data_IF_487826764375
#
_entry.id   IF_487826764375
#
_cell.length_a   1.000
_cell.length_b   1.000
_cell.length_c   1.000
_cell.angle_alpha   90.00
_cell.angle_beta   90.00
_cell.angle_gamma   90.00
#
_symmetry.space_group_name_H-M   'P 1'
#
loop_
_entity.id
_entity.type
_entity.pdbx_description
1 polymer ?
#
# COMPACT_ATOMS: atom_id res chain seq x y z
N UNK A 1 -30.39 -10.25 19.61
CA UNK A 1 -29.81 -9.16 19.07
C UNK A 1 -28.77 -9.53 18.59
N UNK A 2 -28.27 -9.47 17.08
CA UNK A 2 -27.21 -8.82 17.14
C UNK A 2 -26.46 -7.60 16.92
N UNK A 3 -25.32 -7.66 17.44
CA UNK A 3 -25.07 -6.60 18.45
C UNK A 3 -23.58 -5.71 17.36
N UNK A 4 -23.23 -6.78 16.28
CA UNK A 4 -22.46 -5.99 15.26
C UNK A 4 -23.13 -5.90 13.93
N UNK A 5 -22.69 -4.86 13.19
CA UNK A 5 -23.02 -4.37 12.39
C UNK A 5 -21.91 -4.38 11.42
N UNK A 6 -21.72 -5.88 10.75
CA UNK A 6 -20.78 -6.69 9.97
C UNK A 6 -20.94 -5.51 8.47
N UNK A 7 -19.63 -5.30 7.32
CA UNK A 7 -20.39 -5.28 6.63
C UNK A 7 -19.96 -5.93 5.56
N UNK A 8 -21.14 -6.84 4.66
CA UNK A 8 -21.42 -7.83 4.12
C UNK A 8 -20.71 -7.32 2.69
N UNK A 9 -19.57 -8.49 2.68
CA UNK A 9 -18.52 -7.91 1.74
C UNK A 9 -19.02 -10.29 0.86
N UNK A 10 -19.06 -9.80 -1.02
CA UNK A 10 -19.00 -10.80 -1.42
C UNK A 10 -17.39 -10.33 -2.06
N UNK A 11 -17.49 -12.01 -2.38
CA UNK A 11 -15.72 -12.65 -3.55
C UNK A 11 -16.17 -12.12 -4.61
N UNK A 12 -15.32 -11.51 -5.38
CA UNK A 12 -15.10 -10.81 -7.09
C UNK A 12 -15.43 -12.00 -7.69
N UNK A 13 -16.43 -11.87 -8.82
CA UNK A 13 -16.59 -13.29 -9.63
C UNK A 13 -15.45 -13.36 -10.80
N UNK A 14 -14.79 -11.78 -10.55
CA UNK A 14 -13.48 -12.10 -12.07
C UNK A 14 -12.09 -11.52 -11.29
N UNK A 15 -10.72 -11.90 -11.65
CA UNK A 15 -9.96 -11.10 -11.60
C UNK A 15 -9.50 -10.99 -9.96
N UNK A 16 -9.92 -12.66 -9.17
CA UNK A 16 -8.83 -12.68 -8.40
C UNK A 16 -7.62 -13.12 -8.50
N UNK A 17 -6.72 -12.95 -7.23
CA UNK A 17 -5.61 -12.87 -7.17
C UNK A 17 -5.33 -14.40 -6.59
N UNK A 18 -4.33 -14.98 -7.20
CA UNK A 18 -3.37 -15.90 -6.91
C UNK A 18 -2.52 -15.96 -7.22
N UNK A 19 -1.18 -17.19 -6.80
CA UNK A 19 -0.21 -17.07 -6.94
C UNK A 19 1.19 -16.90 -8.02
N UNK A 20 -0.32 -16.24 -9.71
CA UNK A 20 0.66 -16.17 -10.60
C UNK A 20 0.39 -14.41 -11.21
N UNK A 21 -0.59 -14.05 -10.18
CA UNK A 21 -1.15 -12.64 -9.91
C UNK A 21 0.84 -11.55 -9.37
N UNK A 22 0.62 -11.14 -9.70
CA UNK A 22 1.76 -9.27 -9.59
C UNK A 22 0.88 -8.43 -9.45
N UNK A 23 1.22 -7.52 -8.37
CA UNK A 23 0.59 -6.29 -7.54
C UNK A 23 1.48 -5.33 -7.57
N UNK A 24 1.28 -4.00 -7.89
CA UNK A 24 1.55 -2.83 -7.26
C UNK A 24 0.55 -2.18 -6.42
N UNK A 25 0.87 -2.05 -5.61
CA UNK A 25 0.59 -1.14 -4.51
C UNK A 25 0.83 0.27 -3.94
N UNK A 26 -0.10 0.92 -3.80
CA UNK A 26 0.50 2.51 -3.63
C UNK A 26 -0.16 3.13 -2.56
N UNK A 27 0.24 3.75 -1.99
CA UNK A 27 -0.64 5.00 -0.99
C UNK A 27 0.15 4.90 0.58
N UNK A 28 -0.99 5.08 1.38
CA UNK A 28 -0.76 5.12 2.73
C UNK A 28 0.30 4.13 3.58
N UNK A 29 0.37 4.28 4.83
CA UNK A 29 1.08 3.66 5.62
C UNK A 29 0.58 1.71 5.72
N UNK A 30 -0.91 1.98 5.57
CA UNK A 30 -1.89 0.70 5.92
C UNK A 30 -0.98 0.09 4.54
N UNK A 31 -1.36 0.37 3.64
CA UNK A 31 -0.54 -0.42 2.23
C UNK A 31 0.59 -1.63 2.45
N UNK A 32 1.75 -1.21 3.15
CA UNK A 32 2.42 -1.47 4.11
C UNK A 32 2.24 -2.59 4.38
N UNK A 33 1.21 -2.41 5.59
CA UNK A 33 0.66 -3.45 6.44
C UNK A 33 -0.14 -4.47 5.77
N UNK A 34 -1.36 -4.12 4.73
CA UNK A 34 -1.20 -4.84 3.87
C UNK A 34 -0.35 -6.02 2.92
N UNK A 35 0.79 -5.46 2.45
CA UNK A 35 1.70 -5.44 1.41
C UNK A 35 2.37 -6.19 2.50
N UNK A 36 2.55 -6.67 3.99
CA UNK A 36 3.44 -6.96 5.15
C UNK A 36 2.34 -8.68 4.78
N UNK A 37 1.09 -8.75 4.91
CA UNK A 37 0.32 -10.20 4.70
C UNK A 37 0.13 -10.45 3.47
N UNK A 38 0.66 -10.00 2.27
CA UNK A 38 0.67 -10.66 0.89
C UNK A 38 1.97 -10.92 0.86
N UNK A 39 2.89 -10.48 1.31
CA UNK A 39 4.96 -11.38 1.44
C UNK A 39 4.40 -12.04 2.83
N UNK A 40 3.89 -12.26 3.33
CA UNK A 40 3.70 -13.77 4.15
C UNK A 40 3.31 -14.89 4.01
N UNK A 41 2.45 -14.37 3.18
CA UNK A 41 1.85 -15.50 2.43
C UNK A 41 2.25 -15.99 0.98
N UNK A 42 3.61 -15.16 0.41
CA UNK A 42 4.36 -15.22 -0.33
C UNK A 42 3.84 -15.13 -2.09
N UNK A 43 2.80 -13.99 -1.80
CA UNK A 43 1.89 -13.45 -3.05
C UNK A 43 3.21 -12.33 -3.91
N UNK A 44 3.05 -12.05 -4.73
CA UNK A 44 4.03 -11.49 -5.55
C UNK A 44 3.68 -9.74 -5.21
N UNK A 45 4.19 -8.93 -5.18
CA UNK A 45 4.00 -7.24 -4.86
C UNK A 45 5.47 -6.69 -4.94
N UNK A 46 5.28 -4.90 -5.64
CA UNK A 46 6.32 -3.92 -4.94
C UNK A 46 5.14 -3.07 -4.33
N UNK A 47 5.37 -2.73 -3.70
CA UNK A 47 5.36 -1.66 -2.43
C UNK A 47 5.39 -0.52 -2.49
N UNK A 48 4.64 0.35 -2.45
CA UNK A 48 5.30 1.83 -2.36
C UNK A 48 6.63 2.01 -2.27
N UNK A 49 7.47 2.49 -4.08
CA UNK A 49 8.56 2.54 -3.91
C UNK A 49 9.04 3.52 -3.70
N UNK A 50 8.63 4.87 -4.12
CA UNK A 50 8.91 6.03 -3.42
C UNK A 50 8.50 6.60 -1.87
N UNK A 51 8.25 5.15 -0.91
CA UNK A 51 7.67 5.78 0.24
C UNK A 51 6.13 5.98 -0.15
N UNK A 52 5.73 6.12 1.72
CA UNK A 52 4.52 6.44 1.91
C UNK A 52 3.91 7.52 0.50
N UNK A 53 3.27 7.92 0.36
CA UNK A 53 2.58 8.54 -0.22
C UNK A 53 0.39 8.62 -0.12
N UNK A 54 0.20 10.19 1.27
CA UNK A 54 -1.31 9.76 1.41
C UNK A 54 -2.29 10.43 0.47
N UNK A 55 -1.84 10.80 -0.79
CA UNK A 55 -3.13 11.64 -1.36
C UNK A 55 -2.85 11.73 -2.79
N UNK A 56 -3.65 11.43 -3.68
CA UNK A 56 -3.62 11.02 -5.09
C UNK A 56 -2.86 11.81 -5.98
N UNK A 57 -3.12 12.95 -5.73
CA UNK A 57 -1.98 14.27 -6.52
C UNK A 57 -0.25 13.88 -6.56
N UNK A 58 0.16 13.16 -5.44
CA UNK A 58 1.21 12.57 -4.93
C UNK A 58 1.57 11.44 -5.81
N UNK A 59 0.59 10.83 -5.71
CA UNK A 59 0.71 9.53 -6.40
C UNK A 59 0.65 9.72 -8.14
N UNK A 60 -0.57 10.43 -8.63
CA UNK A 60 -0.11 10.60 -9.94
C UNK A 60 1.18 11.09 -10.38
N UNK A 61 1.76 12.02 -9.80
CA UNK A 61 3.15 13.01 -9.87
C UNK A 61 4.20 11.53 -10.28
N UNK A 62 4.31 10.96 -9.25
CA UNK A 62 5.41 9.97 -9.89
C UNK A 62 5.13 8.69 -10.34
N UNK A 63 3.65 8.02 -10.89
CA UNK A 63 3.20 6.99 -11.84
C UNK A 63 3.59 7.69 -13.39
N UNK A 64 3.24 9.23 -13.27
CA UNK A 64 3.00 9.94 -14.91
C UNK A 64 4.89 9.69 -14.61
N UNK A 65 5.70 10.72 -13.88
CA UNK A 65 6.84 10.14 -14.19
C UNK A 65 7.47 9.23 -14.54
N UNK A 66 7.15 7.99 -14.24
CA UNK A 66 7.88 6.65 -14.19
C UNK A 66 7.24 6.43 -15.92
N UNK A 67 6.46 6.53 -16.19
CA UNK A 67 5.31 6.20 -17.56
C UNK A 67 5.81 6.98 -18.97
N UNK A 68 6.21 8.33 -18.39
CA UNK A 68 6.89 9.37 -19.52
C UNK A 68 8.02 9.25 -19.11
N UNK A 69 9.04 8.24 -18.53
CA UNK A 69 10.62 8.40 -18.64
C UNK A 69 10.97 10.01 -18.12
N UNK A 70 10.55 10.52 -17.19
CA UNK A 70 10.84 12.01 -16.47
C UNK A 70 11.60 11.24 -15.61
N UNK A 71 13.03 11.40 -15.75
CA UNK A 71 13.50 11.12 -14.99
C UNK A 71 13.97 12.63 -13.84
N UNK A 72 14.17 12.44 -12.37
CA UNK A 72 14.67 13.30 -11.74
C UNK A 72 16.12 13.68 -11.66
N UNK A 73 16.22 14.87 -12.21
CA UNK A 73 17.16 16.09 -11.76
C UNK A 73 17.72 16.27 -10.41
N UNK A 74 18.88 17.20 -10.44
CA UNK A 74 19.65 17.59 -8.97
C UNK A 74 18.60 18.76 -8.70
N UNK A 75 17.89 19.58 -9.90
CA UNK A 75 16.80 20.70 -9.65
C UNK A 75 15.45 20.05 -8.29
N UNK A 76 15.47 19.15 -8.31
CA UNK A 76 14.27 18.68 -7.94
C UNK A 76 14.24 17.70 -5.99
N UNK A 77 15.72 18.02 -6.09
CA UNK A 77 16.30 17.70 -5.00
C UNK A 77 17.00 19.46 -3.95
N UNK A 78 16.70 19.42 -2.57
CA UNK A 78 16.79 20.20 -1.51
C UNK A 78 17.95 19.84 -0.43
N UNK A 79 18.76 20.74 -0.04
CA UNK A 79 19.54 20.23 1.16
C UNK A 79 18.67 20.52 2.52
N UNK A 80 18.89 19.63 3.48
CA UNK A 80 18.20 19.93 4.63
C UNK A 80 19.04 18.93 6.00
N UNK A 81 19.48 19.97 7.06
CA UNK A 81 20.55 19.02 8.09
C UNK A 81 21.36 17.89 7.24
N UNK A 82 22.19 18.15 6.20
CA UNK A 82 23.44 17.73 5.66
C UNK A 82 23.11 16.97 4.81
N UNK A 83 21.66 16.43 4.77
CA UNK A 83 20.92 15.57 3.65
C UNK A 83 20.06 15.78 2.63
N UNK A 84 20.02 15.25 1.30
CA UNK A 84 19.26 15.69 0.18
C UNK A 84 18.38 15.17 0.81
N UNK A 85 16.89 15.70 0.52
CA UNK A 85 15.34 15.05 0.16
C UNK A 85 15.19 15.75 -1.32
N UNK A 86 13.58 15.21 -1.95
CA UNK A 86 13.11 15.56 -2.79
C UNK A 86 11.19 15.63 -2.32
N UNK A 87 10.83 16.52 -2.44
CA UNK A 87 9.96 17.11 -2.10
C UNK A 87 8.03 15.79 -2.75
N UNK A 88 8.76 14.83 -3.47
CA UNK A 88 8.13 13.87 -3.97
C UNK A 88 8.29 12.71 -3.35
N UNK A 89 9.11 12.35 -2.72
CA UNK A 89 9.77 11.14 -2.07
C UNK A 89 9.49 11.56 -0.87
N UNK A 90 8.86 10.04 0.02
CA UNK A 90 9.00 9.80 1.33
C UNK A 90 10.53 10.32 2.11
N UNK A 91 10.16 10.43 3.41
CA UNK A 91 11.79 10.79 3.70
C UNK A 91 13.14 9.45 4.18
N UNK A 92 12.51 8.38 3.93
CA UNK A 92 13.18 7.52 4.11
C UNK A 92 14.34 7.40 2.62
N UNK A 93 13.64 7.87 2.01
CA UNK A 93 14.37 8.49 0.16
C UNK A 93 15.37 9.97 0.15
N UNK A 94 16.07 9.59 1.47
CA UNK A 94 17.09 10.45 0.70
C UNK A 94 18.64 10.45 0.50
N UNK A 95 19.14 11.40 0.35
CA UNK A 95 21.07 10.88 -0.21
C UNK A 95 21.47 11.78 0.37
N UNK A 96 22.99 11.70 0.40
CA UNK A 96 24.41 12.52 0.96
C UNK A 96 24.63 13.48 0.05
N UNK A 97 23.72 13.10 -0.96
CA UNK A 97 24.30 14.57 -2.06
C UNK A 97 22.67 14.41 -2.99
N UNK A 98 22.63 15.35 -3.85
CA UNK A 98 21.41 15.60 -4.49
C UNK A 98 21.46 14.60 -6.03
N UNK A 99 22.81 13.91 -6.56
CA UNK A 99 23.13 12.96 -7.40
C UNK A 99 22.95 11.65 -6.69
N UNK A 100 23.44 11.55 -5.45
CA UNK A 100 22.80 10.28 -5.04
C UNK A 100 21.65 9.99 -5.03
N UNK A 101 20.76 11.00 -4.44
CA UNK A 101 19.12 10.79 -4.34
C UNK A 101 18.54 10.71 -5.83
N UNK A 102 19.05 11.31 -7.00
CA UNK A 102 18.57 11.05 -8.13
C UNK A 102 18.56 10.02 -8.71
N UNK A 103 19.89 9.53 -8.69
CA UNK A 103 19.90 8.31 -8.69
C UNK A 103 19.10 7.54 -8.70
N UNK A 104 19.08 7.39 -7.12
CA UNK A 104 17.97 5.88 -6.15
C UNK A 104 16.97 6.36 -7.15
N UNK A 105 16.64 7.57 -6.69
CA UNK A 105 14.70 7.76 -7.37
C UNK A 105 14.74 7.49 -8.74
N UNK A 106 15.40 7.95 -9.53
CA UNK A 106 15.40 7.12 -11.12
C UNK A 106 15.34 5.87 -11.09
N UNK A 107 16.10 4.97 -10.56
CA UNK A 107 15.73 3.30 -10.11
C UNK A 107 14.42 3.59 -9.43
N UNK A 108 13.93 3.89 -8.84
CA UNK A 108 12.69 3.55 -8.52
C UNK A 108 11.84 4.14 -9.03
N UNK A 109 11.72 4.84 -10.55
CA UNK A 109 10.93 5.23 -11.35
C UNK A 109 11.10 4.16 -12.63
N UNK A 110 12.29 3.48 -12.96
CA UNK A 110 12.56 2.65 -13.90
C UNK A 110 12.01 0.90 -12.93
N UNK A 111 11.98 0.98 -11.84
CA UNK A 111 11.62 -0.29 -11.08
C UNK A 111 9.50 0.35 -11.46
N UNK A 112 9.25 0.86 -10.69
CA UNK A 112 7.77 1.56 -11.06
C UNK A 112 7.15 1.27 -12.22
N UNK A 113 8.05 1.41 -13.34
CA UNK A 113 7.90 1.08 -14.31
C UNK A 113 7.40 -0.12 -15.49
N UNK A 114 8.13 -0.82 -14.78
CA UNK A 114 8.80 -1.86 -15.36
C UNK A 114 7.56 -3.14 -14.51
N UNK A 115 6.84 -2.85 -12.88
CA UNK A 115 6.37 -3.17 -12.18
C UNK A 115 4.85 -3.04 -13.03
N UNK A 116 4.53 -1.72 -13.67
CA UNK A 116 3.41 -1.11 -14.07
C UNK A 116 2.48 -1.82 -15.03
N UNK A 117 3.87 -2.28 -15.81
CA UNK A 117 3.96 -2.96 -17.27
C UNK A 117 3.69 -4.39 -17.36
N UNK A 118 3.99 -5.28 -15.64
CA UNK A 118 3.45 -6.38 -15.82
C UNK A 118 2.46 -6.60 -14.76
N UNK A 119 2.02 -5.58 -13.96
CA UNK A 119 1.34 -5.93 -12.89
C UNK A 119 -0.22 -6.52 -13.41
N UNK A 120 -0.63 -7.57 -12.96
CA UNK A 120 -2.37 -8.08 -12.86
C UNK A 120 -3.07 -7.10 -12.07
N UNK A 121 -2.94 -6.02 -10.73
CA UNK A 121 -3.45 -5.17 -10.23
C UNK A 121 -2.48 -3.95 -9.27
N UNK A 122 -3.68 -3.46 -9.47
CA UNK A 122 -3.29 -1.64 -8.82
C UNK A 122 -4.00 -1.62 -7.40
N UNK A 123 -3.77 -1.66 -6.57
CA UNK A 123 -4.16 -1.33 -5.44
C UNK A 123 -3.80 0.29 -4.91
N UNK A 124 -4.24 1.03 -4.67
CA UNK A 124 -4.52 2.32 -4.50
C UNK A 124 -5.11 2.98 -2.90
N UNK A 125 -4.30 2.84 -1.50
CA UNK A 125 -4.82 3.05 -0.72
C UNK A 125 -4.25 4.20 -0.51
N UNK A 126 -5.51 4.99 -0.21
CA UNK A 126 -5.59 6.78 -0.38
C UNK A 126 -6.04 7.00 1.47
N UNK A 127 -4.94 8.06 2.20
CA UNK A 127 -4.66 8.28 3.52
C UNK A 127 -5.09 9.76 3.87
N UNK A 128 -5.08 10.69 3.45
CA UNK A 128 -5.70 12.07 3.04
C UNK A 128 -6.61 12.91 2.06
N UNK A 129 -7.15 13.57 1.83
CA UNK A 129 -7.45 14.58 1.06
C UNK A 129 -6.79 16.00 1.13
N UNK A 130 -6.19 16.07 2.35
CA UNK A 130 -5.06 17.62 2.81
C UNK A 130 -3.94 17.04 2.11
N UNK A 131 -3.40 18.43 1.38
CA UNK A 131 -2.38 18.53 0.99
C UNK A 131 -1.85 19.66 1.07
N UNK A 132 0.06 19.81 1.21
CA UNK A 132 0.68 21.25 1.06
C UNK A 132 0.95 21.57 -0.23
N UNK A 133 0.98 22.74 -0.35
CA UNK A 133 1.45 23.19 -1.47
C UNK A 133 2.50 24.34 -1.22
N UNK A 134 3.79 23.68 -1.92
CA UNK A 134 5.35 24.37 -1.45
C UNK A 134 4.85 26.10 -2.22
N UNK A 135 5.17 27.20 -1.61
CA UNK A 135 4.73 28.81 -2.24
C UNK A 135 5.40 29.15 -3.12
N UNK A 136 6.48 28.87 -3.07
CA UNK A 136 8.02 29.10 -4.29
C UNK A 136 7.57 28.89 -5.13
N UNK A 137 7.18 27.68 -5.17
CA UNK A 137 7.13 26.88 -6.60
C UNK A 137 5.67 26.43 -6.94
N UNK A 138 4.70 26.73 -6.54
CA UNK A 138 3.54 26.79 -6.32
C UNK A 138 2.83 24.93 -7.01
N UNK A 139 4.13 24.00 -5.96
CA UNK A 139 3.09 22.89 -6.38
C UNK A 139 2.87 22.50 -5.07
N UNK A 140 2.09 21.38 -5.23
CA UNK A 140 1.88 20.15 -4.53
C UNK A 140 2.41 19.42 -3.99
N UNK A 141 3.31 19.21 -2.67
CA UNK A 141 4.33 18.00 -2.37
C UNK A 141 3.70 16.61 -1.44
N UNK A 142 4.72 15.92 -1.94
CA UNK A 142 4.12 14.71 -1.15
C UNK A 142 4.36 14.57 -0.01
N UNK A 143 5.67 15.39 0.50
CA UNK A 143 6.06 15.47 1.98
C UNK A 143 6.93 16.43 2.26
N UNK A 144 6.34 17.36 3.13
CA UNK A 144 7.06 18.55 3.35
C UNK A 144 8.45 18.54 4.36
N UNK A 145 8.78 17.04 4.50
CA UNK A 145 10.79 17.09 5.11
C UNK A 145 10.51 17.72 6.44
N UNK A 146 9.88 18.27 7.54
CA UNK A 146 9.47 18.97 7.90
C UNK A 146 10.38 20.34 7.95
N UNK A 147 10.56 20.86 6.72
CA UNK A 147 11.02 22.27 6.52
C UNK A 147 9.89 23.29 7.01
N UNK A 148 9.89 24.88 6.93
CA UNK A 148 9.15 25.63 8.07
C UNK A 148 7.60 25.34 8.01
N UNK A 149 6.89 25.36 8.25
CA UNK A 149 5.38 25.05 7.72
C UNK A 149 4.53 26.46 7.23
N UNK A 150 5.59 27.67 7.36
CA UNK A 150 5.35 29.05 6.88
C UNK A 150 5.58 28.86 5.43
N UNK A 151 6.09 27.73 4.62
CA UNK A 151 6.93 27.18 3.17
C UNK A 151 5.74 26.97 2.65
N UNK A 152 4.87 26.48 3.52
CA UNK A 152 3.48 25.71 2.36
C UNK A 152 1.97 26.31 2.97
N UNK A 153 1.49 26.39 1.97
CA UNK A 153 -0.16 26.72 2.04
C UNK A 153 -0.76 25.10 2.14
N UNK A 154 -1.18 24.95 3.46
CA UNK A 154 -2.40 23.56 3.41
C UNK A 154 -3.99 23.82 2.35
N UNK A 155 -4.37 23.10 2.01
CA UNK A 155 -5.30 22.87 1.46
C UNK A 155 -6.22 21.16 1.28
N UNK A 156 -7.32 21.51 1.25
CA UNK A 156 -8.56 20.28 1.02
C UNK A 156 -8.48 20.21 -0.34
N UNK A 157 -8.02 18.91 -0.78
CA UNK A 157 -8.64 18.68 -2.17
C UNK A 157 -10.07 18.31 -2.71
N UNK A 158 -10.85 19.11 -3.22
CA UNK A 158 -12.14 18.96 -3.49
C UNK A 158 -12.39 17.22 -4.47
N UNK A 159 -13.61 16.94 -3.89
CA UNK A 159 -14.11 15.56 -4.60
C UNK A 159 -13.68 15.56 -6.04
N UNK A 160 -13.59 16.39 -6.73
CA UNK A 160 -13.30 16.60 -8.21
C UNK A 160 -12.10 16.30 -8.55
N UNK A 161 -10.82 16.86 -8.14
CA UNK A 161 -9.71 16.87 -7.85
C UNK A 161 -9.20 15.63 -7.89
N UNK A 162 -9.54 14.53 -6.34
CA UNK A 162 -9.19 13.30 -6.66
C UNK A 162 -9.86 12.67 -7.49
N UNK A 163 -11.07 12.30 -8.16
CA UNK A 163 -11.59 12.01 -9.00
C UNK A 163 -10.69 12.16 -10.35
N UNK A 164 -10.32 13.00 -10.86
CA UNK A 164 -9.84 13.68 -12.08
C UNK A 164 -8.41 13.15 -11.65
N UNK A 165 -7.86 12.93 -10.12
CA UNK A 165 -6.15 12.43 -10.43
C UNK A 165 -6.10 11.05 -10.39
N UNK A 166 -7.27 10.11 -9.64
CA UNK A 166 -7.39 8.67 -9.92
C UNK A 166 -7.26 8.49 -11.47
N UNK A 167 -8.55 9.03 -12.48
CA UNK A 167 -8.93 8.95 -12.93
C UNK A 167 -7.54 8.87 -14.13
N UNK A 168 -7.15 9.79 -14.05
CA UNK A 168 -5.49 10.38 -15.17
C UNK A 168 -4.51 9.01 -14.84
N UNK A 169 -4.14 8.78 -13.31
CA UNK A 169 -3.29 7.42 -12.64
C UNK A 169 -3.62 6.31 -14.02
N UNK A 170 -5.09 6.03 -13.68
CA UNK A 170 -5.76 4.83 -14.16
C UNK A 170 -5.60 5.00 -15.63
N UNK A 171 -6.13 5.66 -16.17
CA UNK A 171 -5.93 5.85 -17.63
C UNK A 171 -3.77 6.06 -18.69
N UNK A 172 -3.28 6.38 -17.59
CA UNK A 172 -1.69 6.69 -17.60
C UNK A 172 -1.40 5.00 -18.05
N UNK A 173 -1.64 4.17 -16.85
CA UNK A 173 -1.25 3.30 -16.72
C UNK A 173 -1.91 2.28 -17.61
N UNK A 174 -3.51 2.68 -18.02
CA UNK A 174 -3.98 1.63 -19.18
C UNK A 174 -3.64 1.43 -20.51
N UNK A 175 -2.62 2.99 -20.66
CA UNK A 175 -1.80 2.64 -22.10
C UNK A 175 -1.10 1.75 -22.49
N UNK A 176 -0.45 1.31 -21.24
CA UNK A 176 0.99 0.10 -21.04
C UNK A 176 -0.03 -0.98 -20.81
N UNK A 177 -0.25 -1.10 -20.02
CA UNK A 177 -1.57 -2.37 -19.60
C UNK A 177 -2.86 -2.35 -19.30
N UNK A 178 -3.80 -2.63 -20.30
CA UNK A 178 -5.15 -2.23 -20.55
C UNK A 178 -5.89 -3.34 -19.83
N UNK A 179 -5.47 -4.47 -19.69
CA UNK A 179 -6.29 -5.83 -18.54
C UNK A 179 -5.78 -5.52 -16.74
N UNK A 180 -5.47 -4.33 -16.36
CA UNK A 180 -4.84 -4.38 -15.45
C UNK A 180 -5.88 -4.09 -14.66
N UNK A 181 -6.54 -5.08 -12.85
CA UNK A 181 -7.78 -4.60 -12.10
C UNK A 181 -7.21 -3.74 -11.12
N UNK A 182 -7.99 -2.45 -11.14
CA UNK A 182 -7.92 -1.75 -9.84
C UNK A 182 -8.85 -1.61 -8.66
N UNK A 183 -7.65 -1.80 -7.89
CA UNK A 183 -8.66 -1.85 -5.89
C UNK A 183 -8.64 -0.46 -5.27
N UNK A 184 -9.06 0.56 -5.11
CA UNK A 184 -9.34 1.91 -4.67
C UNK A 184 -9.66 1.20 -3.19
N UNK A 185 -8.95 1.93 -2.57
CA UNK A 185 -9.34 1.72 -0.87
C UNK A 185 -8.67 3.09 -0.03
N UNK A 186 -9.53 3.47 0.66
CA UNK A 186 -9.47 4.77 1.75
C UNK A 186 -8.95 3.71 3.43
N UNK A 187 -7.84 4.20 3.53
CA UNK A 187 -7.11 3.99 4.73
C UNK A 187 -7.77 3.79 5.61
N UNK A 188 -7.68 3.33 6.41
CA UNK A 188 -8.66 3.33 8.08
C UNK A 188 -7.63 3.88 9.14
N UNK A 189 -6.63 4.56 9.01
CA UNK A 189 -5.57 5.10 9.77
C UNK A 189 -6.67 6.63 9.89
N UNK A 190 -6.57 7.17 11.29
CA UNK A 190 -6.72 8.18 11.34
C UNK A 190 -5.85 9.77 11.94
N UNK A 191 -5.75 10.25 10.53
CA UNK A 191 -4.97 11.31 10.40
C UNK A 191 -5.40 12.49 11.77
N UNK A 192 -5.21 12.54 12.51
CA UNK A 192 -5.27 13.77 13.89
C UNK A 192 -4.28 14.39 13.33
N UNK A 193 -3.49 14.89 13.09
CA UNK A 193 -2.28 16.08 13.30
C UNK A 193 -3.20 17.73 13.13
N UNK A 194 -4.42 17.20 12.49
CA UNK A 194 -5.14 18.71 11.89
C UNK A 194 -6.47 19.00 12.75
N UNK A 195 -6.44 17.76 13.58
CA UNK A 195 -7.87 17.34 14.36
C UNK A 195 -9.29 16.52 13.95
N UNK A 196 -10.28 16.07 14.67
CA UNK A 196 -10.80 15.09 13.92
C UNK A 196 -11.98 15.31 13.02
N UNK A 197 -12.30 16.84 12.89
CA UNK A 197 -13.49 17.01 12.17
C UNK A 197 -12.52 17.83 10.78
N UNK A 198 -11.51 17.26 10.58
CA UNK A 198 -10.43 17.96 9.51
C UNK A 198 -10.10 16.49 8.63
N UNK A 199 -9.96 15.35 9.65
CA UNK A 199 -10.09 14.39 9.31
C UNK A 199 -10.73 13.66 8.58
N UNK A 200 -12.14 14.10 9.33
CA UNK A 200 -13.68 13.27 8.94
C UNK A 200 -13.64 14.17 7.21
N UNK A 201 -13.20 15.09 7.43
CA UNK A 201 -14.18 15.99 5.78
C UNK A 201 -12.84 15.76 4.97
N UNK A 202 -11.59 15.06 5.34
CA UNK A 202 -10.80 14.65 4.50
C UNK A 202 -10.83 13.28 3.82
N UNK A 203 -11.70 12.35 4.85
CA UNK A 203 -12.01 10.82 4.10
C UNK A 203 -13.09 11.14 3.62
N UNK A 204 -14.09 11.75 4.26
CA UNK A 204 -15.33 12.31 3.06
C UNK A 204 -15.04 12.55 1.68
N UNK A 205 -14.21 13.42 1.66
CA UNK A 205 -13.76 13.85 0.37
C UNK A 205 -12.75 12.63 -0.24
N UNK A 206 -12.13 11.93 0.03
CA UNK A 206 -11.72 10.73 -0.86
C UNK A 206 -12.70 9.62 -1.15
N UNK A 207 -13.27 9.26 -0.15
CA UNK A 207 -14.65 8.48 -0.17
C UNK A 207 -15.78 9.08 -2.21
N UNK A 208 -15.91 10.19 -1.34
CA UNK A 208 -16.50 10.65 -2.48
C UNK A 208 -16.35 10.79 -4.00
N UNK A 209 -14.61 10.92 -4.09
CA UNK A 209 -13.70 11.17 -5.28
C UNK A 209 -13.58 9.86 -5.62
N UNK A 210 -13.36 8.92 -4.86
CA UNK A 210 -12.91 7.65 -5.18
C UNK A 210 -14.49 6.66 -5.90
N UNK A 211 -15.59 6.61 -5.63
CA UNK A 211 -16.53 6.52 -5.62
C UNK A 211 -17.43 7.34 -6.99
N UNK A 212 -16.08 8.14 -7.53
CA UNK A 212 -17.17 8.96 -8.27
C UNK A 212 -16.23 7.76 -10.12
N UNK A 213 -15.04 7.64 -9.70
CA UNK A 213 -14.59 6.01 -10.74
C UNK A 213 -14.35 5.12 -10.54
N UNK A 214 -15.12 4.27 -9.45
CA UNK A 214 -15.52 3.59 -9.19
C UNK A 214 -16.33 2.63 -10.48
N UNK A 215 -16.23 1.53 -11.24
CA UNK A 215 -17.12 1.06 -12.36
C UNK A 215 -16.75 -0.30 -12.25
N UNK A 216 -17.07 -1.25 -11.55
CA UNK A 216 -17.06 -2.52 -11.88
C UNK A 216 -16.98 -3.18 -13.01
N UNK A 217 -17.58 -2.82 -14.22
CA UNK A 217 -17.74 -3.12 -15.54
C UNK A 217 -16.23 -2.56 -16.28
N UNK A 218 -15.41 -1.91 -16.23
CA UNK A 218 -14.64 -1.65 -16.29
C UNK A 218 -13.04 -1.86 -15.56
N UNK A 219 -13.35 -2.99 -14.49
CA UNK A 219 -12.91 -3.25 -13.75
C UNK A 219 -11.45 -2.46 -12.85
N UNK A 220 -12.58 -1.80 -12.07
CA UNK A 220 -12.30 -0.18 -11.12
C UNK A 220 -13.29 -0.65 -9.96
N UNK A 221 -12.41 -1.34 -9.02
CA UNK A 221 -13.63 -2.07 -7.80
C UNK A 221 -13.03 -0.97 -6.25
N UNK A 222 -13.86 -1.23 -5.58
CA UNK A 222 -13.42 0.12 -3.82
C UNK A 222 -13.19 -1.66 -3.14
N UNK A 223 -12.61 -1.38 -1.91
CA UNK A 223 -12.31 -2.18 -1.07
C UNK A 223 -12.48 -1.66 0.31
N UNK A 224 -13.41 -1.49 0.88
CA UNK A 224 -13.68 -0.67 2.03
C UNK A 224 -13.40 -0.79 3.47
N UNK A 225 -11.93 -0.70 3.11
CA UNK A 225 -10.83 -0.77 4.71
C UNK A 225 -11.29 0.08 5.55
N UNK A 226 -11.75 1.31 5.53
CA UNK A 226 -11.76 2.54 5.94
C UNK A 226 -13.67 2.30 7.15
N UNK A 227 -14.25 1.58 6.47
CA UNK A 227 -15.78 1.71 6.47
C UNK A 227 -15.22 -0.14 7.89
N UNK A 228 -14.95 -0.59 7.48
CA UNK A 228 -14.25 -2.00 8.17
C UNK A 228 -13.99 -1.24 9.68
N UNK A 229 -12.98 -0.55 9.57
CA UNK A 229 -12.20 -0.32 11.03
C UNK A 229 -13.41 0.99 11.32
N UNK A 230 -14.30 1.48 10.99
CA UNK A 230 -15.37 2.54 11.74
C UNK A 230 -16.36 1.73 11.79
N UNK A 231 -16.52 0.68 11.52
CA UNK A 231 -18.01 0.17 11.39
C UNK A 231 -18.15 -0.92 12.26
N UNK A 232 -17.46 -2.19 11.41
CA UNK A 232 -17.17 -3.30 12.05
C UNK A 232 -16.15 -3.17 13.46
N UNK A 233 -15.03 -2.56 13.62
CA UNK A 233 -14.34 -2.32 14.50
C UNK A 233 -14.41 -0.97 15.47
N UNK A 234 -15.26 -0.75 15.50
CA UNK A 234 -15.66 0.42 16.25
C UNK A 234 -14.61 0.95 17.95
N UNK A 235 -14.60 -0.63 18.19
CA UNK A 235 -13.84 0.21 19.47
C UNK A 235 -12.89 0.27 19.54
N UNK A 236 -11.85 1.04 20.63
CA UNK A 236 -10.95 1.15 20.93
C UNK A 236 -9.58 0.08 21.29
N UNK A 237 -10.19 -1.20 21.10
CA UNK A 237 -9.52 -2.34 21.65
C UNK A 237 -8.93 -2.68 20.19
N UNK A 238 -9.15 -1.79 19.12
CA UNK A 238 -8.44 -2.29 17.85
C UNK A 238 -7.46 -0.96 17.22
N UNK A 239 -7.49 0.09 18.21
CA UNK A 239 -6.14 0.31 17.61
C UNK A 239 -4.61 0.51 18.36
N UNK A 240 -3.78 0.77 17.75
CA UNK A 240 -2.69 1.10 18.72
C UNK A 240 -2.71 1.95 19.88
N UNK A 241 -1.96 1.95 20.66
CA UNK A 241 -1.16 2.71 22.02
C UNK A 241 -1.48 4.23 20.96
N UNK A 242 -1.42 4.56 20.03
CA UNK A 242 -1.69 6.18 19.56
C UNK A 242 -3.42 6.41 19.34
N UNK A 243 -3.94 5.18 19.22
CA UNK A 243 -5.31 5.53 19.01
C UNK A 243 -5.72 5.74 17.65
N UNK A 244 -4.48 5.73 16.80
CA UNK A 244 -4.96 6.18 15.10
C UNK A 244 -4.67 4.90 14.16
N UNK A 245 -3.73 4.42 14.46
CA UNK A 245 -3.39 2.92 14.25
C UNK A 245 -4.52 1.77 13.95
N UNK A 246 -4.72 0.94 13.35
CA UNK A 246 -5.08 0.08 13.41
C UNK A 246 -4.39 -1.45 14.20
N UNK A 247 -4.53 -1.97 15.36
CA UNK A 247 -3.26 -2.74 15.99
C UNK A 247 -3.42 -4.02 15.03
N UNK A 248 -2.58 -4.78 15.50
CA UNK A 248 -2.30 -5.92 14.70
C UNK A 248 -3.83 -6.75 14.59
N UNK A 249 -4.74 -7.23 15.78
CA UNK A 249 -6.17 -7.45 15.56
C UNK A 249 -6.89 -6.85 14.56
N UNK A 250 -6.63 -5.60 14.23
CA UNK A 250 -7.52 -4.88 13.16
C UNK A 250 -7.14 -5.12 11.85
N UNK A 251 -5.88 -5.40 12.12
CA UNK A 251 -5.23 -5.74 10.74
C UNK A 251 -5.47 -6.85 10.17
N UNK A 252 -5.05 -7.67 11.31
CA UNK A 252 -5.67 -9.42 10.82
C UNK A 252 -7.14 -9.41 10.48
N UNK A 253 -7.87 -8.99 11.30
CA UNK A 253 -9.38 -8.69 10.41
C UNK A 253 -9.72 -8.46 9.03
N UNK A 254 -8.89 -7.00 9.12
CA UNK A 254 -9.34 -6.60 7.44
C UNK A 254 -8.18 -7.71 6.44
N UNK A 255 -7.27 -8.03 6.91
CA UNK A 255 -7.14 -8.68 5.95
C UNK A 255 -7.71 -9.80 5.48
N UNK A 256 -8.35 -10.68 6.97
CA UNK A 256 -9.28 -11.73 6.49
C UNK A 256 -10.58 -11.36 5.42
N UNK A 257 -10.98 -10.16 5.72
CA UNK A 257 -11.70 -9.88 4.81
C UNK A 257 -11.32 -9.39 3.72
N UNK A 258 -9.85 -8.50 3.27
CA UNK A 258 -9.43 -8.51 1.55
C UNK A 258 -9.06 -9.86 1.33
N UNK A 259 -8.81 -11.18 1.80
CA UNK A 259 -8.43 -12.46 1.71
C UNK A 259 -10.05 -12.86 1.29
N UNK A 260 -10.93 -12.95 1.72
CA UNK A 260 -12.57 -13.76 1.08
C UNK A 260 -12.78 -12.80 -0.09
N UNK A 261 -12.08 -11.41 -0.55
CA UNK A 261 -12.97 -10.77 -0.95
C UNK A 261 -12.37 -11.10 -2.53
N UNK A 262 -10.98 -11.11 -2.32
CA UNK A 262 -9.72 -10.85 -3.73
C UNK A 262 -8.90 -12.23 -4.09
N UNK A 263 -8.61 -13.23 -3.14
CA UNK A 263 -7.71 -14.19 -2.91
C UNK A 263 -8.80 -15.30 -3.77
N UNK A 264 -8.49 -16.00 -4.58
CA UNK A 264 -8.65 -17.29 -5.44
C UNK A 264 -8.92 -18.72 -4.52
N UNK A 265 -9.93 -18.97 -4.18
CA UNK A 265 -9.97 -19.92 -3.22
C UNK A 265 -9.28 -21.14 -3.00
N UNK A 266 -8.58 -21.42 -4.49
CA UNK A 266 -7.55 -22.33 -4.80
C UNK A 266 -6.62 -21.83 -4.37
N UNK A 267 -5.96 -20.60 -3.58
CA UNK A 267 -4.62 -20.55 -3.07
C UNK A 267 -4.47 -21.16 -1.64
N UNK A 268 -5.89 -21.61 -1.19
CA UNK A 268 -5.93 -21.33 0.36
C UNK A 268 -5.31 -22.28 0.68
N UNK A 269 -5.06 -24.03 -0.08
CA UNK A 269 -4.47 -25.03 0.55
C UNK A 269 -3.10 -24.41 1.17
N UNK A 270 -2.97 -23.90 -0.13
CA UNK A 270 -1.30 -23.22 -0.35
C UNK A 270 -0.79 -22.20 0.73
N UNK A 271 -2.02 -21.51 1.02
CA UNK A 271 -1.60 -20.49 2.50
C UNK A 271 -1.38 -21.07 3.01
N UNK A 272 -2.27 -22.29 3.50
CA UNK A 272 -2.02 -22.99 5.05
C UNK A 272 -0.71 -23.63 5.12
N UNK A 273 -0.43 -24.42 4.06
CA UNK A 273 1.14 -24.62 4.08
C UNK A 273 2.16 -23.87 4.35
N UNK A 274 1.92 -22.45 3.41
CA UNK A 274 2.67 -21.28 3.72
C UNK A 274 2.60 -21.20 4.85
N UNK A 275 1.87 -20.69 6.02
CA UNK A 275 1.68 -20.43 7.17
C UNK A 275 1.95 -21.39 8.33
N UNK A 276 1.89 -23.01 8.24
CA UNK A 276 2.80 -24.30 8.57
C UNK A 276 4.43 -23.63 8.66
N UNK A 277 5.09 -23.91 7.26
CA UNK A 277 6.22 -23.71 7.33
C UNK A 277 6.51 -22.24 7.91
N UNK A 278 6.29 -21.05 7.60
CA UNK A 278 6.65 -19.89 8.43
C UNK A 278 6.77 -20.11 9.72
N UNK A 279 5.45 -20.20 10.83
CA UNK A 279 5.44 -20.86 11.67
C UNK A 279 6.28 -21.97 12.57
N UNK A 280 6.63 -22.70 11.45
CA UNK A 280 7.66 -23.57 11.76
C UNK A 280 9.14 -23.03 11.68
N UNK A 281 9.95 -21.93 11.41
CA UNK A 281 10.89 -21.06 11.20
C UNK A 281 10.59 -20.42 12.49
N UNK A 282 9.75 -19.55 12.36
CA UNK A 282 9.44 -18.29 13.67
C UNK A 282 9.50 -19.10 14.91
N UNK A 283 9.32 -20.62 14.89
CA UNK A 283 9.07 -21.35 16.40
C UNK A 283 10.46 -20.70 17.13
N UNK A 284 10.01 -20.66 18.71
CA UNK A 284 11.26 -20.85 19.57
C UNK A 284 11.17 -22.10 20.21
N UNK A 285 12.29 -23.41 20.15
CA UNK A 285 12.07 -24.19 20.88
C UNK A 285 12.85 -24.20 22.42
N UNK A 286 12.21 -24.70 23.34
CA UNK A 286 12.51 -24.67 24.82
C UNK A 286 14.18 -25.72 24.69
N UNK A 287 14.21 -26.17 23.66
CA UNK A 287 15.96 -26.99 23.85
C UNK A 287 16.43 -26.97 22.42
N UNK A 288 17.21 -25.65 22.12
CA UNK A 288 17.69 -25.53 20.17
C UNK A 288 18.67 -26.75 20.02
N UNK A 289 19.05 -27.84 21.11
CA UNK A 289 20.21 -28.64 20.74
C UNK A 289 20.00 -29.94 20.88
N UNK A 290 18.30 -30.24 20.98
CA UNK A 290 17.70 -31.65 20.93
C UNK A 290 17.64 -32.28 19.52
N UNK A 291 17.51 -33.20 19.48
CA UNK A 291 17.29 -34.19 18.15
C UNK A 291 16.75 -33.85 17.37
N UNK A 292 15.64 -33.84 18.61
CA UNK A 292 13.60 -33.64 18.20
C UNK A 292 13.35 -32.09 17.44
N UNK A 293 14.18 -31.16 17.87
CA UNK A 293 13.95 -29.93 17.05
C UNK A 293 15.04 -29.90 16.05
N UNK A 294 16.02 -30.09 15.58
CA UNK A 294 16.67 -30.64 14.13
C UNK A 294 16.06 -31.05 13.44
N UNK A 295 15.46 -32.15 13.81
CA UNK A 295 14.29 -33.26 12.60
C UNK A 295 13.30 -32.70 12.62
N UNK A 296 12.51 -31.67 13.41
CA UNK A 296 11.38 -30.48 13.09
C UNK A 296 11.81 -29.90 12.25
N UNK A 297 13.17 -29.09 12.30
CA UNK A 297 13.62 -28.06 11.32
C UNK A 297 14.00 -28.51 9.77
N UNK A 298 14.24 -30.17 9.72
CA UNK A 298 14.68 -30.37 8.10
C UNK A 298 13.33 -30.77 7.85
N UNK A 299 12.66 -31.63 8.52
CA UNK A 299 11.03 -32.00 8.18
C UNK A 299 10.86 -30.36 7.43
N UNK A 300 10.44 -29.30 8.18
CA UNK A 300 10.50 -27.94 8.12
C UNK A 300 10.64 -27.12 6.29
N UNK A 301 12.34 -27.37 6.26
CA UNK A 301 13.07 -26.96 4.92
C UNK A 301 12.53 -28.12 4.28
N UNK A 302 12.67 -29.53 4.30
CA UNK A 302 12.09 -30.50 2.94
C UNK A 302 10.47 -29.95 2.96
N UNK A 303 9.37 -29.63 3.81
CA UNK A 303 8.46 -28.86 2.78
C UNK A 303 8.53 -27.61 2.37
N UNK A 304 9.19 -26.50 3.13
CA UNK A 304 9.54 -25.46 2.26
C UNK A 304 9.94 -25.46 0.80
N UNK A 305 11.26 -26.58 0.78
CA UNK A 305 11.52 -26.53 -0.15
C UNK A 305 10.34 -27.55 -1.81
N UNK A 306 9.67 -28.15 -0.95
CA UNK A 306 8.83 -28.34 -2.15
C UNK A 306 7.72 -27.73 -2.26
N UNK A 307 7.58 -26.68 -1.85
CA UNK A 307 6.69 -24.90 -1.93
C UNK A 307 7.31 -24.49 -2.92
N UNK A 308 8.90 -24.21 -2.57
CA UNK A 308 9.62 -23.43 -3.83
C UNK A 308 9.69 -24.24 -5.04
N UNK A 309 9.37 -25.67 -5.15
CA UNK A 309 9.81 -26.24 -6.31
C UNK A 309 8.41 -26.15 -7.35
N UNK A 310 7.54 -25.96 -6.66
CA UNK A 310 5.99 -25.78 -7.55
C UNK A 310 5.89 -24.11 -7.73
N UNK A 311 6.12 -23.47 -6.95
CA UNK A 311 7.03 -21.59 -7.11
C UNK A 311 7.70 -20.72 -6.68
N UNK A 312 8.36 -21.47 -8.09
CA UNK A 312 9.93 -20.85 -7.30
C UNK A 312 10.19 -19.17 -7.05
N UNK A 313 9.61 -18.49 -6.89
CA UNK A 313 9.38 -17.24 -6.56
C UNK A 313 9.19 -17.27 -5.07
N UNK A 314 9.16 -18.37 -4.35
CA UNK A 314 9.10 -18.19 -2.72
C UNK A 314 9.94 -18.22 -1.97
N UNK A 315 10.02 -17.66 -0.98
CA UNK A 315 11.47 -17.56 0.00
C UNK A 315 10.96 -17.56 0.97
N UNK A 316 11.20 -18.45 1.89
CA UNK A 316 11.24 -18.88 3.36
C UNK A 316 13.05 -18.81 3.75
N UNK A 317 12.92 -17.77 4.19
CA UNK A 317 14.29 -16.77 4.75
C UNK A 317 14.42 -17.22 6.89
#
# INVERSE_FOLDING_TARGET
MEFRTSIKLDQQAHGLIDYNSDLFMIGSCFAQKMSYRLNYFQFRNLTNPFGILFHPVAIERVITRALNDEFFDETDCFEMNERWFSFEGHSYLNGRTARDLTERLNDKLKETKSQLESATHLVITLGTAWVYRHISTDTIVANCHKVPQKEFLKELLTVEEISESVDSIIKLIRLINKEIRVILTVSPVRHLKDGMIENSRSKAHLLAGVHQIVNQRDGIHYFPSYEIMMDDLRDYRFYEGDMLHPNSLAVQYIWDQFQKVWIDEKCYEVMEEVDKVSRGFAHKPFRADSQDYKDFLKKNKEHADKLKAEYPHFSFD
#
